data_IF_023082210589
#
_entry.id   IF_023082210589
#
_cell.length_a   1.000
_cell.length_b   1.000
_cell.length_c   1.000
_cell.angle_alpha   90.00
_cell.angle_beta   90.00
_cell.angle_gamma   90.00
#
_symmetry.space_group_name_H-M   'P 1'
#
loop_
_entity.id
_entity.type
_entity.pdbx_description
1 polymer ?
#
# COMPACT_ATOMS: atom_id res chain seq x y z
N UNK A 1 -3.11 -36.97 22.52
CA UNK A 1 -1.73 -36.39 22.14
C UNK A 1 -2.06 -34.77 22.42
N UNK A 2 -1.30 -34.11 23.38
CA UNK A 2 -1.46 -32.86 23.81
C UNK A 2 -0.52 -31.93 23.34
N UNK A 3 -0.03 -31.40 22.15
CA UNK A 3 0.82 -30.92 21.49
C UNK A 3 0.93 -29.93 22.64
N UNK A 4 2.02 -29.48 22.77
CA UNK A 4 2.45 -28.62 23.69
C UNK A 4 2.66 -27.17 22.60
N UNK A 5 1.75 -26.12 23.19
CA UNK A 5 1.75 -25.18 22.63
C UNK A 5 3.08 -24.32 23.14
N UNK A 6 4.34 -24.32 22.58
CA UNK A 6 5.58 -23.52 22.82
C UNK A 6 4.92 -21.66 22.98
N UNK A 7 4.55 -20.87 23.60
CA UNK A 7 4.22 -19.76 23.74
C UNK A 7 5.06 -18.89 24.30
N UNK A 8 6.03 -18.13 23.72
CA UNK A 8 7.03 -17.03 23.83
C UNK A 8 5.89 -16.19 24.70
N UNK A 9 6.66 -15.79 25.92
CA UNK A 9 6.09 -14.51 26.79
C UNK A 9 5.79 -13.27 26.10
N UNK A 10 5.19 -12.67 25.56
CA UNK A 10 4.97 -11.11 25.22
C UNK A 10 5.63 -10.26 25.80
N UNK A 11 6.62 -9.89 24.71
CA UNK A 11 7.81 -8.89 25.96
C UNK A 11 6.67 -7.66 25.64
N UNK A 12 6.76 -6.64 27.11
CA UNK A 12 5.76 -5.42 27.25
C UNK A 12 6.05 -4.37 25.98
N UNK A 13 4.76 -4.10 24.97
CA UNK A 13 4.90 -3.05 23.93
C UNK A 13 3.69 -2.02 24.77
N UNK A 14 4.31 -0.77 24.35
CA UNK A 14 2.76 0.17 24.64
C UNK A 14 1.50 -0.62 24.73
N UNK A 15 0.52 0.22 25.51
CA UNK A 15 -0.49 -0.14 25.30
C UNK A 15 -1.72 0.37 24.31
N UNK A 16 -1.20 1.49 23.31
CA UNK A 16 -1.76 1.54 22.30
C UNK A 16 -1.57 0.44 20.73
N UNK A 17 -0.08 -0.12 21.11
CA UNK A 17 0.41 -1.08 20.28
C UNK A 17 0.39 -2.67 20.35
N UNK A 18 0.31 -2.97 21.61
CA UNK A 18 -1.13 -3.97 22.12
C UNK A 18 -2.40 -4.25 21.77
N UNK A 19 -3.13 -3.10 21.74
CA UNK A 19 -4.54 -3.11 21.24
C UNK A 19 -4.44 -3.25 19.92
N UNK A 20 -3.32 -2.83 18.60
CA UNK A 20 -3.79 -3.09 17.44
C UNK A 20 -2.98 -4.39 16.86
N UNK A 21 -2.14 -5.20 17.70
CA UNK A 21 -1.73 -6.40 17.97
C UNK A 21 -2.66 -7.64 17.74
N UNK A 22 -3.94 -7.14 19.08
CA UNK A 22 -5.09 -8.14 19.58
C UNK A 22 -6.17 -7.75 18.17
N UNK A 23 -6.13 -6.91 17.46
CA UNK A 23 -6.90 -6.77 16.75
C UNK A 23 -6.81 -7.48 15.34
N UNK A 24 -5.27 -8.03 15.10
CA UNK A 24 -4.83 -8.85 13.91
C UNK A 24 -5.83 -10.20 13.59
N UNK A 25 -5.93 -11.33 14.53
CA UNK A 25 -6.16 -12.27 14.58
C UNK A 25 -7.90 -12.00 13.88
N UNK A 26 -8.65 -11.04 14.34
CA UNK A 26 -9.98 -10.95 14.26
C UNK A 26 -10.21 -10.43 13.03
N UNK A 27 -9.42 -9.54 12.17
CA UNK A 27 -9.42 -9.09 10.66
C UNK A 27 -8.83 -10.14 10.08
N UNK A 28 -7.69 -11.48 10.53
CA UNK A 28 -8.02 -12.46 10.01
C UNK A 28 -9.08 -13.36 9.74
N UNK A 29 -9.63 -13.65 10.65
CA UNK A 29 -11.15 -14.36 10.77
C UNK A 29 -11.81 -13.49 9.99
N UNK A 30 -11.78 -12.27 9.82
CA UNK A 30 -13.31 -11.71 9.18
C UNK A 30 -13.21 -12.23 7.32
N UNK A 31 -11.81 -12.20 7.06
CA UNK A 31 -10.97 -12.58 6.11
C UNK A 31 -11.39 -13.94 5.79
N UNK A 32 -11.24 -14.69 6.58
CA UNK A 32 -11.73 -16.30 6.22
C UNK A 32 -12.78 -16.61 6.24
N UNK A 33 -13.49 -15.96 7.02
CA UNK A 33 -15.27 -15.92 6.43
C UNK A 33 -15.89 -15.56 5.77
N UNK A 34 -14.79 -14.45 4.95
CA UNK A 34 -15.70 -13.51 3.38
C UNK A 34 -16.04 -12.54 3.73
N UNK A 35 -15.97 -12.16 4.99
CA UNK A 35 -16.71 -10.87 5.22
C UNK A 35 -16.11 -9.86 4.95
N UNK A 36 -14.54 -9.85 4.76
CA UNK A 36 -13.59 -8.22 4.21
C UNK A 36 -12.42 -9.26 3.44
N UNK A 37 -12.03 -8.42 2.47
CA UNK A 37 -10.99 -8.58 1.58
C UNK A 37 -9.79 -8.15 1.50
N UNK A 38 -8.97 -8.64 1.79
CA UNK A 38 -7.28 -8.13 1.28
C UNK A 38 -7.29 -7.83 -0.11
N UNK A 39 -6.32 -6.71 -0.07
CA UNK A 39 -6.02 -6.13 -1.59
C UNK A 39 -4.80 -5.81 -1.42
N UNK A 40 -4.15 -5.80 -2.85
CA UNK A 40 -2.37 -4.91 -2.84
C UNK A 40 -2.28 -5.06 -4.06
N UNK A 41 -1.59 -3.92 -4.46
CA UNK A 41 -1.05 -3.32 -5.75
C UNK A 41 0.43 -3.91 -6.07
N UNK A 42 0.87 -3.05 -7.01
CA UNK A 42 2.72 -3.18 -8.02
C UNK A 42 3.05 -2.78 -6.62
N UNK A 43 3.34 -1.41 -6.47
CA UNK A 43 4.07 -0.40 -5.61
C UNK A 43 4.11 -1.23 -4.21
N UNK A 44 3.01 -1.54 -3.57
CA UNK A 44 3.17 -1.99 -2.27
C UNK A 44 3.81 -3.36 -2.10
N UNK A 45 3.63 -4.00 -3.32
CA UNK A 45 3.99 -5.58 -3.18
C UNK A 45 5.49 -5.35 -3.56
N UNK A 46 5.87 -4.64 -3.89
CA UNK A 46 7.39 -4.13 -4.26
C UNK A 46 8.16 -3.41 -3.32
N UNK A 47 7.10 -2.58 -2.20
CA UNK A 47 8.05 -2.21 -0.51
C UNK A 47 7.72 -3.69 0.18
N UNK A 48 6.74 -4.45 -0.18
CA UNK A 48 6.93 -5.52 0.61
C UNK A 48 8.28 -6.31 0.56
N UNK A 49 8.75 -6.15 -1.01
CA UNK A 49 9.99 -7.50 -1.20
C UNK A 49 10.83 -6.75 -0.95
N UNK A 50 11.47 -5.39 -0.62
CA UNK A 50 12.52 -5.06 -0.45
C UNK A 50 12.34 -4.97 1.00
N UNK A 51 11.90 -5.00 1.85
CA UNK A 51 11.98 -5.16 3.69
C UNK A 51 12.50 -6.58 3.96
N UNK A 52 13.48 -6.31 5.47
CA UNK A 52 14.02 -8.22 5.83
C UNK A 52 12.25 -8.57 6.41
N UNK A 53 12.30 -9.81 5.66
CA UNK A 53 11.26 -10.86 6.52
C UNK A 53 9.95 -10.48 5.99
N UNK A 54 9.58 -9.84 5.06
CA UNK A 54 8.53 -9.08 5.06
C UNK A 54 7.08 -10.01 3.64
N UNK A 55 7.85 -10.76 2.74
CA UNK A 55 7.56 -11.61 2.35
C UNK A 55 7.99 -13.44 1.23
N UNK A 56 7.74 -14.67 1.11
CA UNK A 56 6.99 -15.02 2.69
C UNK A 56 8.13 -15.23 3.57
N UNK A 57 8.65 -14.88 4.30
CA UNK A 57 9.34 -14.90 5.42
C UNK A 57 8.76 -16.27 6.47
N UNK A 58 9.19 -16.93 6.81
CA UNK A 58 9.16 -18.19 7.56
C UNK A 58 9.42 -17.46 8.78
N UNK A 59 8.23 -16.79 9.62
CA UNK A 59 7.82 -16.14 10.50
C UNK A 59 7.14 -17.21 10.96
N UNK A 60 7.46 -17.89 12.30
CA UNK A 60 6.11 -18.29 13.37
C UNK A 60 5.83 -16.86 13.62
N UNK A 61 4.32 -17.13 13.47
CA UNK A 61 3.23 -16.48 13.53
C UNK A 61 2.89 -15.73 12.36
N UNK A 62 3.36 -15.79 11.64
CA UNK A 62 2.33 -15.42 9.98
C UNK A 62 0.65 -15.70 9.85
N UNK A 63 0.19 -14.49 10.51
CA UNK A 63 -0.98 -14.04 10.57
C UNK A 63 -1.79 -14.49 9.69
N UNK A 64 -1.37 -14.14 8.41
CA UNK A 64 -1.95 -13.92 6.92
C UNK A 64 -1.48 -15.38 5.71
N UNK A 65 -0.87 -16.14 6.75
CA UNK A 65 -0.65 -17.67 6.06
C UNK A 65 -1.71 -18.21 5.24
N UNK A 66 -2.12 -18.03 4.06
CA UNK A 66 -3.61 -19.00 3.46
C UNK A 66 -4.09 -18.05 3.17
N UNK A 67 -4.66 -16.33 3.67
CA UNK A 67 -5.30 -15.73 3.17
C UNK A 67 -4.81 -15.06 2.06
N UNK A 68 -5.74 -14.99 1.09
CA UNK A 68 -6.04 -14.94 -0.40
C UNK A 68 -6.06 -13.04 -0.02
N UNK A 69 -5.20 -12.48 -1.07
CA UNK A 69 -4.75 -10.76 -1.17
C UNK A 69 -4.77 -11.07 -3.18
N UNK A 70 -6.40 -9.90 -3.14
CA UNK A 70 -6.45 -9.83 -4.32
C UNK A 70 -5.80 -8.77 -4.76
N UNK A 71 -5.57 -8.23 -6.22
CA UNK A 71 -4.44 -7.13 -6.87
C UNK A 71 -5.26 -6.73 -7.09
N UNK A 72 -5.41 -5.23 -7.37
CA UNK A 72 -5.93 -4.20 -7.61
C UNK A 72 -4.50 -3.06 -8.77
N UNK A 73 -5.21 -2.08 -9.43
CA UNK A 73 -4.32 -1.12 -10.76
C UNK A 73 -4.33 -0.19 -9.46
N UNK A 74 -2.50 0.34 -9.53
CA UNK A 74 -2.23 1.29 -9.04
C UNK A 74 -2.87 2.47 -9.18
N UNK A 75 -2.77 3.92 -8.92
CA UNK A 75 -3.52 4.83 -8.90
C UNK A 75 -3.32 5.58 -9.95
N UNK A 76 -1.79 5.40 -10.63
CA UNK A 76 -0.66 5.71 -11.55
C UNK A 76 0.31 4.87 -11.23
N UNK A 77 0.78 3.82 -12.45
CA UNK A 77 2.01 3.25 -12.05
C UNK A 77 2.92 4.17 -12.60
N UNK A 78 4.04 3.66 -11.81
CA UNK A 78 5.43 4.55 -11.60
C UNK A 78 6.62 3.83 -12.79
N UNK A 79 6.29 2.39 -12.83
CA UNK A 79 7.35 1.96 -13.70
C UNK A 79 6.45 1.84 -15.29
N UNK A 80 5.32 2.46 -15.68
CA UNK A 80 4.95 2.81 -17.09
C UNK A 80 5.50 4.34 -17.24
N UNK A 81 5.73 5.09 -16.15
CA UNK A 81 6.66 6.41 -16.44
C UNK A 81 8.02 6.68 -16.78
N UNK A 82 8.39 5.91 -15.60
CA UNK A 82 10.14 5.87 -15.59
C UNK A 82 10.78 4.27 -15.77
N UNK A 83 11.74 4.41 -16.55
CA UNK A 83 11.82 3.15 -16.99
C UNK A 83 13.02 2.28 -16.52
N UNK A 84 13.14 0.83 -16.43
CA UNK A 84 13.82 -0.17 -15.44
C UNK A 84 15.25 0.26 -14.64
N UNK A 85 15.68 1.68 -14.44
CA UNK A 85 16.70 1.84 -13.98
C UNK A 85 16.02 2.68 -12.50
N UNK A 86 15.14 3.20 -11.97
CA UNK A 86 14.46 3.62 -10.77
C UNK A 86 15.01 2.50 -9.83
N UNK A 87 15.48 2.82 -8.68
CA UNK A 87 15.85 1.84 -7.53
C UNK A 87 14.35 2.23 -6.54
N UNK A 88 13.35 0.98 -6.18
CA UNK A 88 12.42 1.15 -5.45
C UNK A 88 12.55 1.52 -4.18
N UNK A 89 13.18 2.94 -4.18
CA UNK A 89 13.32 3.39 -2.57
C UNK A 89 12.14 4.32 -2.59
N UNK A 90 12.18 4.63 -1.26
CA UNK A 90 11.73 5.74 -0.58
C UNK A 90 11.49 7.22 -0.99
N UNK A 91 13.04 7.23 -1.26
CA UNK A 91 12.94 8.63 -1.89
C UNK A 91 12.66 8.60 -3.23
N UNK A 92 13.08 7.74 -3.94
CA UNK A 92 12.26 7.88 -5.78
C UNK A 92 10.49 7.64 -5.26
N UNK A 93 9.88 7.47 -4.69
CA UNK A 93 8.42 7.48 -4.36
C UNK A 93 8.33 8.93 -3.95
N UNK A 94 8.96 9.50 -3.36
CA UNK A 94 8.84 11.12 -3.42
C UNK A 94 8.90 11.53 -3.96
N UNK A 95 10.28 11.49 -4.86
CA UNK A 95 10.23 12.12 -5.78
C UNK A 95 9.13 12.22 -7.35
N UNK A 96 8.83 11.33 -6.89
CA UNK A 96 7.31 10.53 -8.13
C UNK A 96 6.43 11.33 -7.58
N UNK A 97 6.19 11.39 -6.39
CA UNK A 97 4.69 11.92 -5.61
C UNK A 97 5.04 13.41 -6.37
N UNK A 98 6.09 14.32 -5.78
CA UNK A 98 6.03 15.76 -6.34
C UNK A 98 6.66 15.79 -7.92
N UNK A 99 6.54 15.00 -8.48
CA UNK A 99 6.73 14.92 -10.00
C UNK A 99 4.64 15.19 -10.46
N UNK A 100 4.08 14.28 -9.58
CA UNK A 100 2.64 14.17 -10.06
C UNK A 100 2.02 15.62 -9.09
N UNK A 101 2.18 15.93 -7.99
CA UNK A 101 2.02 17.11 -7.26
C UNK A 101 2.43 18.60 -8.57
N UNK A 102 3.14 18.40 -8.96
CA UNK A 102 3.58 19.68 -10.06
C UNK A 102 3.26 19.18 -11.41
N UNK A 103 2.25 18.62 -11.62
CA UNK A 103 1.14 18.39 -13.12
C UNK A 103 0.36 19.34 -13.17
N UNK A 104 -0.16 20.07 -14.07
CA UNK A 104 -1.23 20.39 -14.26
C UNK A 104 -2.08 20.14 -15.46
N UNK A 105 -3.40 20.79 -15.99
CA UNK A 105 -3.96 20.25 -16.47
C UNK A 105 -3.34 20.02 -18.28
N UNK A 106 -2.51 20.88 -18.59
CA UNK A 106 -1.60 21.27 -19.41
C UNK A 106 -0.28 20.21 -19.70
N UNK A 107 0.16 19.84 -18.43
CA UNK A 107 0.74 18.90 -18.24
C UNK A 107 0.55 17.18 -18.56
N UNK A 108 -0.84 17.16 -18.15
CA UNK A 108 -1.53 15.66 -18.11
C UNK A 108 -2.30 15.53 -20.07
N UNK A 109 -2.77 16.72 -20.17
CA UNK A 109 -2.17 16.76 -21.49
C UNK A 109 -1.36 16.15 -22.59
N UNK A 110 0.06 16.58 -21.87
CA UNK A 110 0.94 16.20 -22.58
C UNK A 110 1.03 14.94 -22.36
N UNK A 111 1.07 14.12 -21.39
CA UNK A 111 0.83 12.21 -21.31
C UNK A 111 0.38 11.60 -21.95
N UNK A 112 -0.48 12.12 -23.04
CA UNK A 112 -1.76 11.71 -23.80
C UNK A 112 -1.19 10.35 -25.06
N UNK A 113 0.25 10.89 -24.96
CA UNK A 113 0.88 10.12 -26.14
C UNK A 113 1.43 8.41 -25.01
N UNK A 114 1.28 8.17 -24.12
CA UNK A 114 2.05 7.16 -23.23
C UNK A 114 1.04 5.88 -23.38
N UNK A 115 1.24 5.08 -22.88
CA UNK A 115 0.54 3.71 -23.08
C UNK A 115 -0.16 3.59 -21.43
N UNK A 116 -1.08 4.32 -20.97
CA UNK A 116 -1.86 4.76 -19.18
C UNK A 116 -3.34 4.12 -19.76
N UNK A 117 -3.63 3.08 -18.85
CA UNK A 117 -4.96 2.97 -18.82
C UNK A 117 -6.02 3.65 -18.61
N UNK A 118 -7.21 3.69 -18.84
CA UNK A 118 -8.31 4.29 -19.09
C UNK A 118 -8.66 4.47 -17.59
N UNK A 119 -8.34 3.86 -16.31
CA UNK A 119 -8.26 4.11 -14.80
C UNK A 119 -6.99 5.17 -14.50
N UNK A 120 -5.75 5.16 -14.87
CA UNK A 120 -4.94 5.99 -14.80
C UNK A 120 -4.91 7.30 -15.45
N UNK A 121 -5.60 7.20 -16.25
CA UNK A 121 -5.90 8.69 -17.04
C UNK A 121 -6.84 9.22 -16.47
N UNK A 122 -8.14 8.55 -15.60
CA UNK A 122 -8.87 9.11 -15.14
C UNK A 122 -7.97 9.56 -13.59
N UNK A 123 -7.63 9.03 -12.71
CA UNK A 123 -6.64 8.81 -11.87
C UNK A 123 -6.01 10.53 -12.22
N UNK A 124 -5.02 10.79 -12.90
CA UNK A 124 -4.40 11.97 -13.43
C UNK A 124 -5.20 12.82 -13.69
N UNK A 125 -7.08 13.38 -14.29
CA UNK A 125 -7.79 13.93 -14.18
C UNK A 125 -8.01 14.65 -13.13
N UNK A 126 -8.19 13.44 -11.61
CA UNK A 126 -8.78 13.36 -10.59
C UNK A 126 -7.42 13.83 -9.71
N UNK A 127 -6.27 14.25 -9.82
CA UNK A 127 -4.95 14.78 -9.21
C UNK A 127 -5.15 15.87 -8.32
N UNK A 128 -6.64 16.48 -8.28
CA UNK A 128 -6.30 17.48 -7.14
C UNK A 128 -7.01 16.47 -5.66
N UNK A 129 -7.60 15.61 -5.84
CA UNK A 129 -7.79 14.77 -4.50
C UNK A 129 -6.47 14.40 -3.77
N UNK A 130 -5.83 13.66 -5.14
CA UNK A 130 -4.11 13.29 -4.38
C UNK A 130 -3.50 14.75 -3.67
N UNK A 131 -3.88 15.70 -4.29
CA UNK A 131 -3.20 17.57 -3.93
C UNK A 131 -3.56 17.33 -2.36
N UNK A 132 -4.65 17.47 -2.28
CA UNK A 132 -5.76 17.42 -1.06
C UNK A 132 -5.23 16.76 0.05
N UNK A 133 -5.03 15.41 -0.22
CA UNK A 133 -4.65 14.03 0.80
C UNK A 133 -3.43 14.78 1.32
N UNK A 134 -1.81 14.98 0.38
CA UNK A 134 -0.61 15.73 0.36
C UNK A 134 -0.64 17.29 1.01
N UNK A 135 -1.86 17.82 1.39
CA UNK A 135 -1.47 19.05 2.40
C UNK A 135 -1.76 18.67 3.71
N UNK A 136 -2.29 17.24 3.95
CA UNK A 136 -2.01 17.39 5.44
C UNK A 136 -1.13 16.58 5.87
N UNK A 137 -0.05 16.36 5.37
CA UNK A 137 1.35 15.42 5.77
C UNK A 137 2.30 16.29 5.36
N UNK A 138 3.31 16.00 5.82
CA UNK A 138 4.29 16.18 5.27
C UNK A 138 5.61 15.37 4.50
N UNK A 139 6.25 16.05 3.47
CA UNK A 139 6.58 15.30 2.08
C UNK A 139 6.88 13.96 2.50
N UNK A 140 7.72 13.82 3.85
CA UNK A 140 7.80 12.37 4.21
C UNK A 140 7.39 11.02 3.80
N UNK A 141 6.11 11.53 4.35
CA UNK A 141 4.95 10.93 4.30
C UNK A 141 3.68 10.82 2.87
N UNK A 142 4.34 11.19 1.42
CA UNK A 142 4.11 11.32 0.56
C UNK A 142 3.62 9.78 0.29
N UNK A 143 4.80 8.90 0.05
CA UNK A 143 4.73 7.21 -0.20
C UNK A 143 3.22 7.19 0.51
N UNK A 144 3.34 6.95 1.88
CA UNK A 144 2.09 6.40 2.69
C UNK A 144 0.43 7.38 2.03
N UNK A 145 0.88 8.79 1.63
CA UNK A 145 -0.72 9.22 1.17
C UNK A 145 -0.59 8.97 -0.51
N UNK A 146 0.10 8.56 -1.32
CA UNK A 146 0.00 7.62 -2.47
C UNK A 146 -0.62 6.27 -2.23
N UNK A 147 -0.27 5.79 -1.16
CA UNK A 147 -1.31 3.99 -0.97
C UNK A 147 -2.26 4.11 -0.37
N UNK A 148 -2.49 5.26 0.14
CA UNK A 148 -3.75 5.64 0.95
C UNK A 148 -4.72 6.45 -0.53
N UNK A 149 -4.11 7.45 -1.37
CA UNK A 149 -5.04 7.27 -2.43
C UNK A 149 -5.47 6.61 -3.52
N UNK A 150 -4.39 5.66 -3.86
CA UNK A 150 -4.79 3.75 -4.62
C UNK A 150 -5.41 3.42 -3.93
N UNK A 151 -5.72 3.41 -2.55
CA UNK A 151 -7.16 2.62 -2.12
C UNK A 151 -8.56 3.56 -2.05
N UNK A 152 -8.37 4.40 -1.91
CA UNK A 152 -9.68 5.69 -2.68
C UNK A 152 -10.03 5.34 -3.63
N UNK A 153 -8.82 5.64 -4.38
CA UNK A 153 -9.21 5.44 -6.44
C UNK A 153 -9.82 3.50 -6.39
N UNK A 154 -9.60 2.86 -5.77
CA UNK A 154 -9.74 1.57 -6.13
C UNK A 154 -11.46 1.18 -5.35
N UNK A 155 -11.87 1.93 -4.99
CA UNK A 155 -12.96 1.84 -3.96
C UNK A 155 -12.93 1.04 -2.40
N UNK A 156 -11.98 1.38 -1.56
CA UNK A 156 -11.56 0.89 -0.67
C UNK A 156 -11.84 1.24 1.12
N UNK A 157 -12.84 0.47 1.31
CA UNK A 157 -13.69 1.51 2.58
C UNK A 157 -12.51 1.50 3.78
N UNK A 158 -11.48 0.86 3.65
CA UNK A 158 -10.24 0.69 5.00
C UNK A 158 -8.78 0.72 4.41
N UNK A 159 -8.25 1.28 5.14
CA UNK A 159 -6.64 1.45 4.60
C UNK A 159 -5.79 1.15 5.86
N UNK A 160 -5.08 -0.24 5.91
CA UNK A 160 -4.20 -0.79 6.52
C UNK A 160 -2.78 -0.48 6.38
N UNK A 161 -1.96 0.32 7.36
CA UNK A 161 -0.61 0.32 6.74
C UNK A 161 0.03 -0.04 8.58
N UNK A 162 1.45 -0.81 8.04
CA UNK A 162 2.58 -1.05 9.21
C UNK A 162 3.01 -0.45 9.14
#
# INVERSE_FOLDING_TARGET
MTGEVVGMKRRRVDDWKSKQLSALPTIVHLVSDGKIQFFSYGELRNEAWNRPGSFPGEVMGNLLAGVQISEVPDAICRTRLFSSNFKETKAEMIDFCRWLLSLNQRGVKKLGGLPFTDFEMENFRGLDRFREICKAVHSKHYPDAFHFWTAEVNGMDFFLRA
#
